data_IF_363084000683
#
_entry.id   IF_363084000683
#
_cell.length_a   1.000
_cell.length_b   1.000
_cell.length_c   1.000
_cell.angle_alpha   90.00
_cell.angle_beta   90.00
_cell.angle_gamma   90.00
#
_symmetry.space_group_name_H-M   'P 1'
#
loop_
_entity.id
_entity.type
_entity.pdbx_description
1 polymer ?
#
# COMPACT_ATOMS: atom_id res chain seq x y z
N UNK A 1 13.87 12.62 -3.84
CA UNK A 1 14.63 12.49 -2.68
C UNK A 1 15.82 13.86 -2.46
N UNK A 2 17.15 13.95 -3.38
CA UNK A 2 17.87 15.15 -3.37
C UNK A 2 17.39 16.02 -2.55
N UNK A 3 16.36 17.12 -3.66
CA UNK A 3 15.33 18.04 -3.31
C UNK A 3 15.05 17.66 -1.77
N UNK A 4 14.11 16.93 -1.47
CA UNK A 4 13.85 16.93 -0.01
C UNK A 4 15.26 16.29 1.29
N UNK A 5 16.53 15.98 0.87
CA UNK A 5 17.47 15.90 1.69
C UNK A 5 18.20 17.58 1.67
N UNK A 6 18.13 18.74 0.74
CA UNK A 6 18.47 19.64 0.79
C UNK A 6 17.23 20.30 1.88
N UNK A 7 16.16 20.12 1.37
CA UNK A 7 14.82 21.40 1.86
C UNK A 7 14.47 21.37 3.19
N UNK A 8 14.27 19.65 3.94
CA UNK A 8 14.34 19.45 5.01
C UNK A 8 15.05 20.32 6.07
N UNK A 9 16.02 20.43 6.54
CA UNK A 9 17.00 21.20 7.17
C UNK A 9 16.85 22.67 7.08
N UNK A 10 16.51 23.35 6.06
CA UNK A 10 15.97 24.56 5.61
C UNK A 10 15.09 24.90 6.42
N UNK A 11 13.70 23.84 6.21
CA UNK A 11 12.31 23.92 6.47
C UNK A 11 12.24 23.74 8.08
N UNK A 12 13.60 23.29 8.73
CA UNK A 12 13.57 23.04 9.68
C UNK A 12 14.27 24.36 10.72
N UNK A 13 15.06 24.50 10.61
CA UNK A 13 15.84 25.80 10.70
C UNK A 13 14.81 27.52 10.81
N UNK A 14 13.91 27.12 9.90
CA UNK A 14 13.01 28.31 10.13
C UNK A 14 11.28 28.10 11.14
N UNK A 15 11.28 26.77 10.83
CA UNK A 15 10.29 26.25 11.86
C UNK A 15 11.18 26.98 13.39
N UNK A 16 12.36 26.72 13.63
CA UNK A 16 12.92 26.53 15.12
C UNK A 16 12.77 27.71 15.08
N UNK A 17 12.99 29.04 14.54
CA UNK A 17 12.72 30.24 14.30
C UNK A 17 11.47 31.44 14.81
N UNK A 18 10.12 30.24 14.73
CA UNK A 18 9.12 30.69 14.82
C UNK A 18 8.34 29.95 16.11
N UNK A 19 8.96 28.75 16.76
CA UNK A 19 8.20 27.96 17.59
C UNK A 19 9.73 27.98 18.40
N UNK A 20 9.20 27.87 19.73
CA UNK A 20 9.77 28.11 21.31
C UNK A 20 10.70 26.44 21.04
N UNK A 21 12.00 26.92 21.68
CA UNK A 21 12.32 25.48 21.60
C UNK A 21 12.20 23.94 22.46
N UNK A 22 11.16 24.39 23.06
CA UNK A 22 10.64 23.08 23.94
C UNK A 22 9.37 22.69 22.99
N UNK A 23 9.59 23.11 22.38
CA UNK A 23 8.53 22.63 21.05
C UNK A 23 9.78 21.14 19.84
N UNK A 24 11.09 21.50 19.82
CA UNK A 24 11.80 20.73 19.12
C UNK A 24 12.43 19.79 20.10
N UNK A 25 11.96 18.35 19.91
CA UNK A 25 12.90 17.05 20.58
C UNK A 25 13.29 16.69 19.42
N UNK A 26 13.87 15.42 19.51
CA UNK A 26 14.54 14.52 18.93
C UNK A 26 13.53 14.06 17.45
N UNK A 27 12.33 14.00 17.58
CA UNK A 27 11.37 13.26 16.88
C UNK A 27 11.10 14.22 15.65
N UNK A 28 11.38 15.94 16.08
CA UNK A 28 11.57 16.99 14.53
C UNK A 28 12.69 17.10 13.88
N UNK A 29 13.57 16.40 14.28
CA UNK A 29 14.94 16.10 13.51
C UNK A 29 15.25 14.63 12.71
N UNK A 30 13.79 13.86 13.13
CA UNK A 30 14.24 12.42 12.74
C UNK A 30 14.28 12.76 10.58
N UNK A 31 13.36 13.61 10.50
CA UNK A 31 13.14 13.74 8.58
C UNK A 31 14.70 14.16 8.42
N UNK A 32 15.33 14.64 8.85
CA UNK A 32 16.85 14.99 8.21
C UNK A 32 17.01 14.05 8.02
N UNK A 33 17.77 12.74 8.98
CA UNK A 33 17.95 11.47 8.26
C UNK A 33 16.90 10.55 7.23
N UNK A 34 15.70 10.51 7.48
CA UNK A 34 14.98 9.89 6.64
C UNK A 34 14.53 10.02 4.86
N UNK A 35 15.42 11.36 4.47
CA UNK A 35 15.44 11.42 3.34
C UNK A 35 16.74 10.50 2.83
N UNK A 36 17.80 10.47 3.33
CA UNK A 36 18.82 9.80 3.37
C UNK A 36 18.45 8.44 3.33
N UNK A 37 18.27 8.04 4.40
CA UNK A 37 18.32 6.81 4.40
C UNK A 37 16.74 5.65 3.56
N UNK A 38 16.05 6.67 2.97
CA UNK A 38 15.18 6.38 2.09
C UNK A 38 15.77 6.05 0.48
N UNK A 39 16.86 7.21 0.53
CA UNK A 39 17.62 6.63 -1.02
C UNK A 39 18.66 5.62 -0.71
N UNK A 40 19.00 5.30 0.31
CA UNK A 40 19.56 4.46 0.63
C UNK A 40 19.21 2.91 0.42
N UNK A 41 17.84 2.43 1.26
CA UNK A 41 17.41 1.80 1.34
C UNK A 41 15.89 1.39 0.63
N UNK A 42 15.26 2.38 -0.14
CA UNK A 42 14.14 2.42 -0.98
C UNK A 42 12.75 2.43 0.36
N UNK A 43 11.58 2.08 -0.20
CA UNK A 43 10.22 2.94 0.58
C UNK A 43 10.44 1.75 1.99
N UNK A 44 10.23 3.01 2.55
CA UNK A 44 10.00 2.99 4.65
C UNK A 44 9.37 1.89 5.09
N UNK A 45 8.23 1.12 3.82
CA UNK A 45 7.50 -0.26 4.48
C UNK A 45 7.99 -1.14 5.42
N UNK A 46 9.21 -1.23 5.17
CA UNK A 46 10.22 -2.62 5.88
C UNK A 46 11.01 -2.37 7.31
N UNK A 47 11.36 -1.05 7.05
CA UNK A 47 12.32 0.06 8.35
C UNK A 47 11.52 0.70 9.67
N UNK A 48 10.08 0.85 8.85
CA UNK A 48 9.53 1.56 10.56
C UNK A 48 9.22 0.52 11.68
N UNK A 49 9.31 -0.64 11.44
CA UNK A 49 9.19 -1.70 12.82
C UNK A 49 10.50 -2.66 12.52
N UNK A 50 11.17 -2.89 13.32
CA UNK A 50 12.25 -3.83 13.41
C UNK A 50 11.89 -5.44 12.83
N UNK A 51 12.09 -6.23 12.32
CA UNK A 51 11.61 -7.30 11.81
C UNK A 51 11.46 -8.13 13.19
N UNK A 52 12.21 -8.39 13.92
CA UNK A 52 11.90 -9.16 15.32
C UNK A 52 10.58 -8.54 16.34
N UNK A 53 10.56 -7.37 15.98
CA UNK A 53 9.25 -6.95 16.61
C UNK A 53 8.23 -6.79 15.73
N UNK A 54 8.03 -7.22 14.69
CA UNK A 54 6.77 -7.15 13.70
C UNK A 54 6.70 -8.77 14.15
N UNK A 55 7.57 -9.86 14.42
CA UNK A 55 7.54 -11.10 14.20
C UNK A 55 6.88 -11.66 16.01
N UNK A 56 7.23 -10.68 17.12
CA UNK A 56 7.11 -10.42 18.22
C UNK A 56 5.52 -10.49 18.33
N UNK A 57 5.46 -8.83 17.79
CA UNK A 57 3.66 -8.59 17.46
C UNK A 57 3.19 -9.99 17.44
N UNK A 58 3.73 -10.48 15.82
CA UNK A 58 2.55 -11.68 15.38
C UNK A 58 2.37 -12.71 16.71
N UNK A 59 3.62 -13.29 17.15
CA UNK A 59 3.32 -14.39 18.62
C UNK A 59 2.67 -13.17 19.22
N UNK A 60 2.71 -12.22 20.00
CA UNK A 60 1.72 -11.80 21.13
C UNK A 60 0.64 -11.94 20.69
N UNK A 61 -0.21 -12.19 19.10
CA UNK A 61 -1.57 -12.60 18.70
C UNK A 61 -2.18 -13.76 19.33
N UNK A 62 -0.65 -14.72 19.43
CA UNK A 62 -1.35 -15.77 19.50
C UNK A 62 -1.55 -16.75 20.73
N UNK A 63 -1.31 -15.73 21.92
CA UNK A 63 -1.27 -15.62 23.53
C UNK A 63 -3.12 -15.64 23.63
N UNK A 64 -3.39 -16.82 23.35
CA UNK A 64 -4.54 -16.63 24.68
C UNK A 64 -4.92 -16.89 25.65
N UNK A 65 -3.69 -17.96 26.11
CA UNK A 65 -4.14 -18.06 27.51
C UNK A 65 -2.66 -17.27 28.38
N UNK A 66 -3.21 -15.86 29.21
CA UNK A 66 -1.78 -15.28 29.72
C UNK A 66 -0.90 -15.85 30.53
N UNK A 67 -1.77 -16.84 31.48
CA UNK A 67 -1.01 -18.02 32.19
C UNK A 67 -0.14 -18.50 31.67
N UNK A 68 -0.18 -19.01 30.85
CA UNK A 68 0.36 -20.14 30.16
C UNK A 68 1.18 -19.40 28.58
N UNK A 69 2.20 -18.80 28.24
CA UNK A 69 2.55 -17.65 27.02
C UNK A 69 2.79 -19.11 26.05
N UNK A 70 4.13 -19.52 26.65
CA UNK A 70 4.71 -20.40 25.56
C UNK A 70 3.75 -21.38 25.33
N UNK A 71 3.11 -22.14 25.75
CA UNK A 71 1.98 -23.39 25.61
C UNK A 71 0.61 -22.49 24.73
N UNK A 72 0.73 -21.55 24.89
CA UNK A 72 -0.29 -20.80 23.71
C UNK A 72 0.45 -20.51 23.02
N UNK A 73 1.29 -19.91 22.49
CA UNK A 73 2.14 -19.87 21.22
C UNK A 73 2.71 -21.06 20.54
N UNK A 74 2.97 -22.05 21.22
CA UNK A 74 3.07 -23.54 20.78
C UNK A 74 1.84 -24.36 20.07
N UNK A 75 0.46 -24.04 21.08
CA UNK A 75 -0.70 -24.49 20.59
C UNK A 75 -0.88 -23.57 19.19
N UNK A 76 -0.95 -22.39 18.71
CA UNK A 76 -1.38 -21.56 17.66
C UNK A 76 -0.37 -22.12 16.67
N UNK A 77 1.02 -21.89 16.75
CA UNK A 77 1.82 -22.53 16.11
C UNK A 77 1.14 -24.12 15.28
N UNK A 78 0.77 -24.65 15.74
CA UNK A 78 0.83 -26.57 15.54
C UNK A 78 -0.80 -26.07 14.34
N UNK A 79 -2.04 -25.29 14.92
CA UNK A 79 -2.93 -24.91 14.48
C UNK A 79 -2.50 -24.47 13.23
N UNK A 80 -1.78 -23.75 12.94
CA UNK A 80 -1.23 -22.94 12.20
C UNK A 80 -0.63 -23.54 10.98
N UNK A 81 0.18 -24.52 11.18
CA UNK A 81 1.27 -25.67 10.21
C UNK A 81 0.21 -26.71 9.95
N UNK A 82 -1.20 -27.12 10.92
CA UNK A 82 -1.84 -28.36 10.69
C UNK A 82 -2.80 -27.13 9.61
N UNK A 83 -3.56 -26.13 9.26
CA UNK A 83 -4.47 -25.81 8.48
C UNK A 83 -3.61 -25.11 7.52
N UNK A 84 -2.13 -24.92 7.50
CA UNK A 84 -1.18 -24.59 6.52
C UNK A 84 -1.35 -26.07 5.23
N UNK A 85 -0.66 -27.09 6.25
CA UNK A 85 -0.72 -27.95 5.42
C UNK A 85 -2.11 -29.08 4.82
N UNK A 86 -3.31 -28.83 5.52
CA UNK A 86 -4.77 -28.97 4.88
C UNK A 86 -5.13 -28.16 3.99
N UNK A 87 -5.00 -27.05 3.34
CA UNK A 87 -4.91 -26.11 2.64
C UNK A 87 -4.44 -26.69 0.86
N UNK A 88 -3.26 -27.84 1.25
CA UNK A 88 -3.13 -28.26 -0.11
C UNK A 88 -3.69 -28.93 -0.72
N UNK A 89 -4.90 -29.51 0.23
CA UNK A 89 -6.03 -31.03 0.26
C UNK A 89 -7.20 -30.05 -0.44
N UNK A 90 -7.31 -29.01 0.17
CA UNK A 90 -8.55 -28.20 -0.43
C UNK A 90 -8.59 -27.54 -2.12
N UNK A 91 -10.16 -28.17 -2.19
CA UNK A 91 -10.33 -27.45 -3.73
C UNK A 91 -10.11 -26.19 -3.98
N UNK A 92 -9.51 -25.72 -5.17
CA UNK A 92 -9.34 -24.40 -5.40
C UNK A 92 -10.32 -23.09 -5.29
N UNK A 93 -11.50 -23.42 -4.73
CA UNK A 93 -12.23 -22.22 -4.72
C UNK A 93 -12.27 -22.51 -3.42
N UNK A 94 -11.91 -23.22 -2.50
CA UNK A 94 -11.85 -22.85 -1.09
C UNK A 94 -10.60 -22.09 -0.37
N UNK A 95 -11.22 -20.98 0.43
CA UNK A 95 -10.91 -19.77 0.74
C UNK A 95 -9.97 -20.59 2.10
N UNK A 96 -8.37 -20.87 1.84
CA UNK A 96 -7.46 -21.11 2.45
C UNK A 96 -6.43 -19.62 3.17
N UNK A 97 -5.90 -19.75 3.93
CA UNK A 97 -4.73 -18.67 5.03
C UNK A 97 -3.79 -18.42 3.39
N UNK A 98 -3.26 -19.35 2.38
CA UNK A 98 -2.22 -18.98 1.30
C UNK A 98 -3.15 -18.57 0.29
N UNK A 99 -4.69 -18.64 0.26
CA UNK A 99 -5.09 -18.38 -1.00
C UNK A 99 -5.65 -16.93 -0.61
N UNK A 100 -5.53 -16.67 0.71
CA UNK A 100 -6.73 -15.34 1.33
C UNK A 100 -5.88 -14.14 0.13
N UNK A 101 -6.70 -13.64 -0.54
CA UNK A 101 -6.52 -12.23 -1.30
C UNK A 101 -5.72 -11.03 -0.38
N UNK A 102 -4.32 -10.42 -0.49
CA UNK A 102 -3.51 -9.79 0.23
C UNK A 102 -5.03 -8.56 0.91
N UNK A 103 -4.64 -7.53 1.90
CA UNK A 103 -5.26 -6.30 2.25
C UNK A 103 -5.38 -5.27 1.42
N UNK A 104 -3.99 -5.16 -0.20
CA UNK A 104 -4.47 -4.70 -0.91
C UNK A 104 -4.29 -5.08 -2.08
N UNK A 105 -5.21 -5.82 -2.13
CA UNK A 105 -5.64 -6.68 -3.37
C UNK A 105 -6.47 -5.33 -4.37
N UNK A 106 -6.04 -4.93 -5.36
CA UNK A 106 -6.35 -4.30 -6.45
C UNK A 106 -7.57 -4.39 -7.24
N UNK A 107 -7.46 -6.12 -7.45
CA UNK A 107 -7.84 -7.01 -8.25
C UNK A 107 -9.92 -6.32 -8.32
N UNK A 108 -10.18 -5.61 -8.42
CA UNK A 108 -11.44 -4.99 -8.37
C UNK A 108 -12.14 -5.25 -9.88
N UNK A 109 -13.52 -5.19 -9.85
CA UNK A 109 -14.33 -5.36 -10.72
C UNK A 109 -13.61 -5.12 -12.13
N UNK A 110 -13.24 -5.72 -13.13
CA UNK A 110 -13.13 -5.60 -14.47
C UNK A 110 -15.11 -5.34 -15.16
N UNK A 111 -14.78 -4.30 -15.87
CA UNK A 111 -16.31 -3.52 -16.70
C UNK A 111 -15.58 -4.46 -17.93
N UNK A 112 -16.08 -5.27 -18.10
CA UNK A 112 -16.65 -5.65 -19.32
C UNK A 112 -17.65 -5.87 -19.86
N UNK A 113 -18.23 -4.73 -20.24
CA UNK A 113 -19.71 -4.04 -20.70
C UNK A 113 -19.07 -3.93 -22.24
N UNK A 114 -19.48 -4.66 -23.16
CA UNK A 114 -19.50 -4.87 -24.34
C UNK A 114 -19.28 -3.32 -25.03
N UNK A 115 -18.32 -3.08 -25.69
CA UNK A 115 -17.42 -1.72 -26.30
C UNK A 115 -16.30 -1.29 -25.31
N UNK A 116 -16.20 -1.72 -23.85
CA UNK A 116 -14.83 -1.03 -23.17
C UNK A 116 -13.76 -1.29 -24.19
N UNK A 117 -13.04 -0.38 -24.31
CA UNK A 117 -11.38 -0.48 -24.68
C UNK A 117 -10.61 -1.01 -23.76
N UNK A 118 -9.90 -0.99 -24.42
CA UNK A 118 -8.40 -2.22 -23.69
C UNK A 118 -8.25 -0.77 -22.81
N UNK A 119 -7.87 0.11 -23.01
CA UNK A 119 -7.07 1.23 -21.53
C UNK A 119 -8.06 1.30 -20.77
N UNK A 120 -9.37 1.27 -20.74
CA UNK A 120 -10.55 1.05 -19.64
C UNK A 120 -10.61 -0.30 -18.80
N UNK A 121 -10.36 -1.31 -19.28
CA UNK A 121 -10.24 -2.56 -18.75
C UNK A 121 -9.63 -3.16 -17.63
N UNK A 122 -8.62 -1.92 -17.10
CA UNK A 122 -7.66 -2.51 -15.83
C UNK A 122 -8.76 -2.78 -14.40
N UNK A 123 -8.67 -4.11 -14.16
CA UNK A 123 -8.95 -3.96 -12.57
C UNK A 123 -8.48 -2.69 -11.33
N UNK A 124 -9.42 -2.68 -10.75
CA UNK A 124 -9.33 -1.14 -9.78
C UNK A 124 -10.40 -1.13 -9.44
N UNK A 125 -9.97 -0.79 -7.71
CA UNK A 125 -11.08 -0.39 -7.08
C UNK A 125 -11.60 0.68 -6.72
N UNK A 126 -12.37 1.53 -6.90
CA UNK A 126 -13.31 3.24 -7.26
C UNK A 126 -13.30 2.98 -5.29
N UNK A 127 -12.71 4.32 -4.98
CA UNK A 127 -13.21 4.76 -3.09
C UNK A 127 -14.13 5.69 -3.40
N UNK A 128 -14.57 5.86 -2.62
CA UNK A 128 -15.73 6.92 -1.73
C UNK A 128 -17.16 6.66 -2.82
N UNK A 129 -17.71 7.67 -2.78
CA UNK A 129 -18.85 7.56 -3.13
C UNK A 129 -18.88 8.16 -4.69
N UNK A 130 -19.27 7.34 -6.10
CA UNK A 130 -19.21 7.97 -7.32
C UNK A 130 -20.17 9.47 -7.67
N UNK A 131 -19.54 9.96 -8.28
CA UNK A 131 -20.50 11.28 -8.46
C UNK A 131 -20.45 11.64 -9.74
N UNK A 132 -21.09 11.90 -10.66
CA UNK A 132 -21.67 12.23 -11.71
C UNK A 132 -21.24 14.10 -12.11
N UNK A 133 -20.32 14.13 -12.89
CA UNK A 133 -19.24 15.84 -13.01
C UNK A 133 -19.15 15.66 -14.28
N UNK A 134 -19.77 16.89 -15.02
CA UNK A 134 -19.38 17.17 -16.53
C UNK A 134 -17.49 17.40 -16.48
N UNK A 135 -16.79 16.55 -17.54
CA UNK A 135 -15.36 17.44 -17.59
C UNK A 135 -15.46 18.69 -18.13
N UNK A 136 -13.90 19.02 -17.18
CA UNK A 136 -13.76 21.04 -18.23
C UNK A 136 -13.42 20.43 -19.55
N UNK A 137 -12.92 21.74 -20.17
CA UNK A 137 -12.59 21.38 -21.78
C UNK A 137 -11.18 20.79 -21.79
N UNK A 138 -10.22 20.74 -20.63
CA UNK A 138 -8.84 20.74 -20.24
C UNK A 138 -9.00 19.34 -19.98
N UNK A 139 -10.06 18.57 -19.16
CA UNK A 139 -9.99 17.24 -18.46
C UNK A 139 -10.09 16.14 -20.07
N UNK A 140 -10.99 16.71 -21.06
CA UNK A 140 -11.47 16.17 -22.29
C UNK A 140 -10.41 15.86 -23.03
N UNK A 141 -9.88 16.75 -22.98
CA UNK A 141 -8.66 17.18 -24.44
C UNK A 141 -7.72 16.14 -23.86
N UNK A 142 -7.34 16.14 -22.48
CA UNK A 142 -6.17 15.86 -22.11
C UNK A 142 -6.59 14.14 -21.73
N UNK A 143 -8.00 13.70 -21.67
CA UNK A 143 -8.50 12.59 -21.98
C UNK A 143 -8.52 11.68 -23.62
N UNK A 144 -9.19 12.77 -24.15
CA UNK A 144 -9.23 12.25 -25.63
C UNK A 144 -7.72 12.37 -26.36
N UNK A 145 -6.60 12.76 -25.89
CA UNK A 145 -4.96 12.81 -25.84
C UNK A 145 -4.87 11.62 -25.45
N UNK A 146 -4.74 10.91 -23.90
CA UNK A 146 -4.95 9.84 -23.88
C UNK A 146 -5.19 8.58 -24.59
N UNK A 147 -6.62 8.30 -24.83
CA UNK A 147 -6.92 7.75 -25.48
C UNK A 147 -6.15 7.23 -27.19
N UNK A 148 -6.18 8.39 -27.88
CA UNK A 148 -5.47 8.26 -29.21
C UNK A 148 -4.33 7.83 -29.03
N UNK A 149 -3.38 8.32 -27.95
CA UNK A 149 -1.79 7.65 -28.46
C UNK A 149 -1.22 6.42 -27.09
N UNK A 150 -2.84 5.94 -26.82
CA UNK A 150 -2.47 4.79 -25.89
C UNK A 150 -3.54 3.59 -26.17
N UNK A 151 -4.22 3.83 -27.22
CA UNK A 151 -5.23 2.97 -27.45
C UNK A 151 -4.92 2.34 -29.01
N UNK A 152 -4.23 1.36 -29.17
CA UNK A 152 -4.29 0.79 -30.77
C UNK A 152 -5.64 0.70 -30.85
N UNK A 153 -6.99 0.18 -30.59
CA UNK A 153 -7.82 -0.25 -31.18
C UNK A 153 -8.41 1.50 -31.37
N UNK A 154 -8.20 3.05 -31.76
CA UNK A 154 -8.73 3.44 -32.01
C UNK A 154 -8.16 3.93 -33.25
N UNK A 155 -6.97 3.66 -33.71
CA UNK A 155 -5.75 4.18 -34.36
C UNK A 155 -6.93 4.14 -35.76
N UNK A 156 -7.86 2.89 -36.38
CA UNK A 156 -8.31 2.87 -37.68
C UNK A 156 -9.23 3.85 -37.61
N UNK A 157 -9.49 4.70 -36.84
CA UNK A 157 -10.17 6.23 -36.94
C UNK A 157 -9.80 7.47 -36.68
N UNK A 158 -8.68 7.26 -36.71
CA UNK A 158 -7.52 9.17 -36.50
C UNK A 158 -7.11 9.32 -37.89
N UNK A 159 -8.12 8.64 -39.36
CA UNK A 159 -7.64 9.95 -40.19
C UNK A 159 -7.59 11.48 -40.37
#
# INVERSE_FOLDING_TARGET
>A
MEKLEHEIPVILCKLESIFPPSFFNCMEHLPVHLAHEEKLAGPVQYRWMYPFERYLHHLKKNVKNKARVEGSICNAYLVEEASTFCGHYFEPHVNTRARKVPRNDDGGRTSHADGTLSIFSYAGRTYGRATRRMLTEEELEAAHGYIVLNCEEVLPFVQ
#
